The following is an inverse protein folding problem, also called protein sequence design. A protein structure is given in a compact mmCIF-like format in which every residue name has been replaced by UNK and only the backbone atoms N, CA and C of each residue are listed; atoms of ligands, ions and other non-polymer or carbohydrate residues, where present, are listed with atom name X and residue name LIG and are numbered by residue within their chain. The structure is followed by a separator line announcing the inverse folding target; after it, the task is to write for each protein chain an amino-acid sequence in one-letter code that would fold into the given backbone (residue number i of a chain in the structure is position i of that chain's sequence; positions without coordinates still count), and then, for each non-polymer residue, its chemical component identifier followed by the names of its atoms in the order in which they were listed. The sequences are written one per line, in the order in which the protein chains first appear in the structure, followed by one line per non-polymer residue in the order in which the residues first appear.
data_IF_911584526721
#
_entry.id   IF_911584526721
#
_cell.length_a   1.000
_cell.length_b   1.000
_cell.length_c   1.000
_cell.angle_alpha   90.00
_cell.angle_beta   90.00
_cell.angle_gamma   90.00
#
_symmetry.space_group_name_H-M   'P 1'
#
loop_
_entity.id
_entity.type
_entity.pdbx_description
1 polymer ?
#
# COMPACT_ATOMS: atom_id res chain seq x y z
N UNK A 1 -16.32 -21.14 -33.32
CA UNK A 1 -14.88 -20.93 -34.30
C UNK A 1 -14.24 -19.92 -32.99
N UNK A 2 -13.08 -19.96 -32.55
CA UNK A 2 -12.43 -19.62 -31.66
C UNK A 2 -11.40 -18.33 -32.44
N UNK A 3 -11.14 -17.63 -32.16
CA UNK A 3 -10.05 -16.40 -31.82
C UNK A 3 -8.75 -17.28 -32.05
N UNK A 4 -8.34 -16.88 -33.40
CA UNK A 4 -6.41 -17.45 -33.23
C UNK A 4 -5.39 -16.92 -31.68
N UNK A 5 -5.03 -17.66 -31.00
CA UNK A 5 -4.60 -17.12 -29.83
C UNK A 5 -2.87 -17.66 -29.85
N UNK A 6 -1.95 -16.95 -30.07
CA UNK A 6 -0.50 -16.96 -29.73
C UNK A 6 0.15 -16.25 -28.70
N UNK A 7 0.68 -16.61 -27.48
CA UNK A 7 0.91 -16.30 -26.91
C UNK A 7 2.59 -15.64 -27.41
N UNK A 8 3.56 -16.70 -28.26
CA UNK A 8 4.54 -16.28 -28.78
C UNK A 8 4.60 -15.33 -29.49
N UNK A 9 3.74 -14.04 -30.14
CA UNK A 9 3.91 -13.13 -31.04
C UNK A 9 4.28 -11.75 -30.40
N UNK A 10 5.96 -11.38 -31.46
CA UNK A 10 6.19 -9.99 -30.83
C UNK A 10 5.07 -8.82 -30.78
N UNK A 11 4.34 -8.02 -29.68
CA UNK A 11 3.76 -7.19 -29.22
C UNK A 11 4.36 -5.82 -29.17
N UNK A 12 4.15 -4.69 -29.39
CA UNK A 12 5.28 -3.66 -29.26
C UNK A 12 4.24 -3.27 -27.78
N UNK A 13 5.19 -2.75 -26.66
CA UNK A 13 5.12 -2.35 -25.35
C UNK A 13 3.64 -0.92 -25.33
N UNK A 14 2.43 -1.75 -25.29
CA UNK A 14 1.61 -1.02 -25.18
C UNK A 14 1.18 0.26 -23.87
N UNK A 15 0.92 1.39 -23.64
CA UNK A 15 0.56 2.49 -23.32
C UNK A 15 -0.23 1.49 -21.86
N UNK A 16 -0.44 1.24 -20.72
CA UNK A 16 -1.40 1.49 -19.77
C UNK A 16 -2.91 1.99 -19.61
N UNK A 17 -2.29 2.77 -19.52
CA UNK A 17 -3.63 3.85 -19.90
C UNK A 17 -4.71 3.57 -21.15
N UNK A 18 -4.11 2.94 -22.14
CA UNK A 18 -5.47 2.38 -22.96
C UNK A 18 -6.10 1.08 -22.80
N UNK A 19 -5.49 0.43 -21.53
CA UNK A 19 -6.44 -0.44 -20.83
C UNK A 19 -7.18 -0.38 -19.70
N UNK A 20 -6.97 0.96 -19.02
CA UNK A 20 -7.60 1.10 -18.23
C UNK A 20 -9.58 1.62 -18.48
N UNK A 21 -10.05 1.99 -17.74
CA UNK A 21 -11.75 2.03 -18.16
C UNK A 21 -11.70 3.53 -18.40
N UNK A 22 -12.47 4.19 -18.87
CA UNK A 22 -12.43 5.76 -18.29
C UNK A 22 -13.01 5.84 -17.12
N UNK A 23 -13.83 5.56 -16.70
CA UNK A 23 -14.50 5.49 -15.21
C UNK A 23 -13.31 4.86 -14.11
N UNK A 24 -12.88 4.48 -13.94
CA UNK A 24 -11.47 3.44 -13.43
C UNK A 24 -11.10 4.07 -11.72
N UNK A 25 -10.75 3.49 -11.34
CA UNK A 25 -10.81 4.33 -9.65
C UNK A 25 -9.17 5.07 -9.83
N UNK A 26 -8.79 4.20 -10.57
CA UNK A 26 -6.91 4.58 -10.83
C UNK A 26 -7.26 6.20 -11.29
N UNK A 27 -7.96 6.54 -12.00
CA UNK A 27 -7.87 8.23 -12.22
C UNK A 27 -8.47 9.04 -11.04
N UNK A 28 -9.66 8.73 -10.38
CA UNK A 28 -9.84 9.44 -9.37
C UNK A 28 -8.71 8.94 -8.07
N UNK A 29 -7.94 8.66 -8.11
CA UNK A 29 -6.93 8.72 -7.30
C UNK A 29 -5.78 9.58 -7.36
N UNK A 30 -5.38 9.40 -8.83
CA UNK A 30 -4.65 9.87 -9.52
C UNK A 30 -4.73 11.38 -9.03
N UNK A 31 -6.57 12.29 -9.48
CA UNK A 31 -6.35 13.72 -9.44
C UNK A 31 -6.54 13.84 -8.25
N UNK A 32 -7.11 12.92 -6.79
CA UNK A 32 -7.16 13.77 -5.63
C UNK A 32 -5.64 14.11 -5.30
N UNK A 33 -4.76 12.73 -5.45
CA UNK A 33 -3.46 12.91 -4.94
C UNK A 33 -2.78 14.02 -5.63
N UNK A 34 -3.00 14.23 -7.02
CA UNK A 34 -2.18 15.35 -7.64
C UNK A 34 -3.13 16.91 -7.11
N UNK A 35 -4.61 16.97 -6.68
CA UNK A 35 -4.93 18.49 -6.28
C UNK A 35 -4.18 18.61 -4.81
N UNK A 36 -3.54 17.71 -4.14
CA UNK A 36 -2.63 18.36 -2.84
C UNK A 36 -1.39 19.24 -3.17
N UNK A 37 -1.70 20.34 -2.24
CA UNK A 37 -0.31 21.20 -2.45
C UNK A 37 0.87 20.17 -1.98
N UNK A 38 2.22 20.98 -2.91
CA UNK A 38 3.15 20.57 -2.55
C UNK A 38 4.14 20.48 -1.32
N UNK A 39 3.76 21.51 -1.07
CA UNK A 39 4.06 22.05 0.65
C UNK A 39 3.55 20.70 1.34
N UNK A 40 2.50 20.47 1.32
CA UNK A 40 2.31 18.78 2.42
C UNK A 40 3.33 17.97 2.06
N UNK A 41 4.00 17.78 0.69
CA UNK A 41 4.99 16.75 1.01
C UNK A 41 6.68 17.16 0.81
N UNK A 42 6.85 17.92 1.47
CA UNK A 42 8.07 19.32 1.74
C UNK A 42 9.22 18.52 2.44
N UNK A 43 8.40 17.71 3.68
CA UNK A 43 9.04 17.06 4.98
C UNK A 43 9.55 15.71 3.96
N UNK A 44 9.30 15.25 2.85
CA UNK A 44 9.78 14.32 2.23
C UNK A 44 11.32 14.31 1.53
N UNK A 45 11.45 15.67 1.09
CA UNK A 45 12.72 15.86 0.32
C UNK A 45 13.67 16.08 0.95
N UNK A 46 14.78 15.04 0.29
CA UNK A 46 16.33 15.03 1.21
C UNK A 46 17.33 15.10 0.11
N UNK A 47 17.95 16.12 0.60
CA UNK A 47 19.21 16.99 -0.56
C UNK A 47 20.36 15.74 -0.59
N UNK A 48 20.37 14.69 0.75
CA UNK A 48 21.44 13.48 0.29
C UNK A 48 20.80 12.29 0.41
N UNK A 49 21.77 11.46 -0.14
CA UNK A 49 21.63 9.53 0.55
C UNK A 49 20.96 9.09 -0.73
N UNK A 50 20.56 8.23 -1.08
CA UNK A 50 20.03 7.54 -2.67
C UNK A 50 18.25 8.00 -2.36
N UNK A 51 17.98 8.63 -3.70
CA UNK A 51 16.92 9.11 -3.75
C UNK A 51 15.53 8.23 -3.46
N UNK A 52 15.00 8.74 -2.81
CA UNK A 52 13.64 8.58 -1.94
C UNK A 52 12.44 8.10 -3.45
N UNK A 53 11.65 7.57 -3.16
CA UNK A 53 10.22 7.66 -4.14
C UNK A 53 9.47 8.82 -3.98
N UNK A 54 9.05 9.00 -4.85
CA UNK A 54 7.97 10.05 -4.38
C UNK A 54 6.95 10.28 -4.18
N UNK A 55 6.39 10.99 -2.96
CA UNK A 55 5.96 10.79 -1.72
C UNK A 55 3.95 11.01 -2.74
N UNK A 56 3.70 11.31 -3.56
CA UNK A 56 2.72 11.11 -4.55
C UNK A 56 2.74 9.91 -4.83
N UNK A 57 3.44 9.08 -5.76
CA UNK A 57 3.65 7.66 -5.78
C UNK A 57 2.85 6.86 -5.13
N UNK A 58 3.89 7.08 -3.92
CA UNK A 58 3.29 6.24 -2.58
C UNK A 58 2.23 6.37 -2.07
N UNK A 59 1.87 7.72 -2.07
CA UNK A 59 0.46 8.22 -1.63
C UNK A 59 -0.88 7.38 -2.57
N UNK A 60 -0.71 7.48 -3.50
CA UNK A 60 -1.32 7.08 -5.21
C UNK A 60 -1.85 5.14 -4.58
N UNK A 61 -0.49 4.89 -4.19
CA UNK A 61 -0.63 3.19 -4.22
C UNK A 61 -0.95 2.74 -3.02
N UNK A 62 -1.03 3.31 -2.33
CA UNK A 62 -1.50 3.02 -1.03
C UNK A 62 -3.23 3.74 -1.10
N UNK A 63 -3.77 4.84 -1.64
CA UNK A 63 -5.01 4.66 -1.82
C UNK A 63 -5.76 3.93 -2.52
N UNK A 64 -4.83 3.70 -4.04
CA UNK A 64 -5.77 3.03 -4.63
C UNK A 64 -5.65 1.05 -3.62
N UNK A 65 -4.47 0.64 -2.95
CA UNK A 65 -4.35 -0.77 -2.35
C UNK A 65 -5.99 -0.65 -1.33
N UNK A 66 -6.24 0.47 -0.70
CA UNK A 66 -7.50 0.47 0.47
C UNK A 66 -8.48 0.79 -0.02
N UNK A 67 -8.62 1.26 -1.36
CA UNK A 67 -9.51 1.09 -2.02
C UNK A 67 -10.74 -0.23 -2.75
N UNK A 68 -9.40 -1.12 -2.34
CA UNK A 68 -9.75 -2.59 -2.82
C UNK A 68 -9.34 -3.70 -1.61
N UNK A 69 -9.39 -3.19 -0.43
CA UNK A 69 -9.48 -3.61 0.81
C UNK A 69 -8.18 -4.12 1.08
N UNK A 70 -6.88 -3.86 0.58
CA UNK A 70 -5.80 -4.33 0.62
C UNK A 70 -4.61 -3.70 1.41
N UNK A 71 -4.89 -4.16 3.05
CA UNK A 71 -4.11 -3.59 3.93
C UNK A 71 -2.60 -4.00 4.06
N UNK A 72 -2.36 -5.08 3.47
CA UNK A 72 -1.12 -6.03 3.87
C UNK A 72 0.13 -5.11 2.96
N UNK A 73 1.43 -4.83 3.38
CA UNK A 73 2.39 -4.17 2.49
C UNK A 73 2.55 -5.42 1.56
N UNK A 74 2.88 -6.26 2.06
CA UNK A 74 3.18 -7.73 0.75
C UNK A 74 2.11 -8.00 -0.26
N UNK A 75 0.80 -7.85 0.25
CA UNK A 75 -0.43 -7.95 -0.99
C UNK A 75 -0.07 -6.80 -1.68
N UNK A 76 -0.05 -5.15 -1.12
CA UNK A 76 0.55 -4.24 -1.67
C UNK A 76 1.39 -4.15 -2.98
N UNK A 77 3.03 -4.78 -2.39
CA UNK A 77 4.39 -5.49 -3.57
C UNK A 77 3.65 -6.53 -4.58
N UNK A 78 2.69 -7.13 -4.17
CA UNK A 78 2.74 -8.17 -5.39
C UNK A 78 1.46 -7.60 -6.15
N UNK A 79 0.74 -6.44 -5.91
CA UNK A 79 -0.73 -6.16 -6.88
C UNK A 79 0.33 -4.86 -7.54
N UNK A 80 1.48 -4.35 -6.88
CA UNK A 80 2.42 -3.72 -8.00
C UNK A 80 3.09 -4.61 -9.17
N UNK A 81 3.11 -5.91 -9.40
CA UNK A 81 3.49 -6.37 -10.37
C UNK A 81 2.51 -7.06 -10.68
N UNK A 82 0.88 -7.44 -10.76
CA UNK A 82 0.09 -8.05 -11.32
C UNK A 82 -1.06 -7.29 -11.92
N UNK A 83 -1.45 -6.28 -11.52
CA UNK A 83 -2.38 -5.09 -11.44
C UNK A 83 -2.39 -3.56 -12.33
N UNK A 84 -2.37 -3.95 -13.55
CA UNK A 84 -2.88 -3.08 -14.26
C UNK A 84 -2.56 -1.35 -13.69
N UNK A 85 -3.78 -1.26 -12.90
CA UNK A 85 -4.00 0.25 -12.28
C UNK A 85 -3.05 0.59 -10.98
N UNK A 86 -1.74 -0.42 -10.37
CA UNK A 86 -0.63 0.00 -9.61
C UNK A 86 0.50 -0.07 -10.38
N UNK A 87 0.55 -0.66 -11.83
CA UNK A 87 1.33 -0.38 -12.55
C UNK A 87 1.59 1.12 -12.71
N UNK A 88 -0.13 1.43 -13.30
CA UNK A 88 0.30 3.37 -14.04
C UNK A 88 -0.14 3.76 -13.27
N UNK A 89 0.02 3.85 -11.86
CA UNK A 89 -0.42 4.25 -10.96
C UNK A 89 1.52 5.17 -9.96
N UNK A 90 1.75 3.56 -10.09
CA UNK A 90 3.26 3.98 -10.09
C UNK A 90 4.17 3.67 -11.17
N UNK A 91 4.14 3.67 -12.41
CA UNK A 91 4.97 4.21 -13.25
C UNK A 91 5.90 3.23 -13.62
N UNK A 92 5.23 1.65 -13.14
CA UNK A 92 6.72 0.81 -13.51
C UNK A 92 7.53 0.49 -12.09
N UNK A 93 7.29 1.39 -11.28
CA UNK A 93 7.66 1.39 -10.11
C UNK A 93 7.78 0.32 -9.07
N UNK A 94 8.14 -0.62 -8.09
CA UNK A 94 7.99 -1.70 -7.68
C UNK A 94 8.49 -1.32 -6.18
N UNK A 95 8.21 -0.22 -5.43
CA UNK A 95 8.96 -0.55 -3.83
C UNK A 95 8.33 -1.62 -3.21
N UNK A 96 9.09 -2.55 -2.34
CA UNK A 96 8.78 -3.35 -1.36
C UNK A 96 8.10 -2.91 -0.06
N UNK A 97 7.29 -3.98 -0.05
CA UNK A 97 6.50 -3.87 1.23
C UNK A 97 7.08 -3.29 2.62
N UNK A 98 8.52 -2.93 2.76
CA UNK A 98 9.01 -2.04 4.03
C UNK A 98 9.18 -0.94 3.20
N UNK A 99 9.27 -0.45 2.42
CA UNK A 99 8.81 0.63 1.63
C UNK A 99 7.99 1.36 1.87
N UNK A 100 7.06 0.37 1.27
CA UNK A 100 5.71 0.68 1.50
C UNK A 100 5.06 1.27 2.89
N UNK A 101 5.31 0.15 3.61
CA UNK A 101 4.75 -0.13 5.78
C UNK A 101 6.11 1.39 6.13
N UNK A 102 7.00 1.39 6.06
CA UNK A 102 8.03 3.13 6.27
C UNK A 102 6.87 3.93 5.74
N UNK A 103 6.80 4.43 4.50
CA UNK A 103 5.72 5.51 4.31
C UNK A 103 4.94 5.50 5.09
N UNK A 104 4.08 4.68 5.30
CA UNK A 104 2.25 4.84 6.17
C UNK A 104 3.49 4.95 7.23
N UNK A 105 3.82 4.35 8.25
CA UNK A 105 4.02 4.77 9.34
C UNK A 105 4.66 6.23 9.65
N UNK A 106 5.01 6.92 8.90
CA UNK A 106 5.46 8.11 9.00
C UNK A 106 4.75 9.25 9.72
N UNK A 107 5.16 9.79 10.91
CA UNK A 107 4.11 10.88 11.16
C UNK A 107 3.43 12.05 10.41
N UNK A 108 4.40 12.42 9.28
CA UNK A 108 3.43 13.57 8.44
C UNK A 108 2.44 12.71 7.31
N UNK A 109 2.91 11.44 6.99
CA UNK A 109 1.71 10.61 6.28
C UNK A 109 0.69 10.31 6.93
N UNK A 110 0.81 10.27 8.16
CA UNK A 110 -0.63 9.50 8.89
C UNK A 110 -1.54 10.40 9.12
N UNK A 111 -1.52 11.10 9.36
CA UNK A 111 -2.62 12.48 9.17
C UNK A 111 -2.86 12.42 7.61
N UNK A 112 -2.20 12.96 6.86
CA UNK A 112 -2.88 13.09 5.53
C UNK A 112 -3.23 12.07 4.86
N UNK A 113 -3.13 11.07 4.93
CA UNK A 113 -3.64 9.83 4.63
C UNK A 113 -4.95 9.88 4.97
N UNK A 114 -4.99 9.81 6.59
CA UNK A 114 -6.49 10.04 6.58
C UNK A 114 -7.26 10.99 6.55
N UNK A 115 -6.79 12.04 5.92
CA UNK A 115 -7.60 13.27 5.38
C UNK A 115 -7.83 12.45 3.81
N UNK A 116 -7.14 12.04 3.35
CA UNK A 116 -6.64 12.03 2.03
C UNK A 116 -7.97 11.03 1.62
N UNK A 117 -8.21 9.61 2.88
CA UNK A 117 -9.37 8.77 2.84
C UNK A 117 -10.23 9.22 2.71
N UNK A 118 -10.96 10.26 3.79
CA UNK A 118 -11.76 11.26 3.48
C UNK A 118 -12.25 11.98 2.51
N UNK A 119 -11.41 12.63 2.19
CA UNK A 119 -12.03 13.39 0.98
C UNK A 119 -11.93 12.50 -0.24
N UNK A 120 -11.32 11.33 -0.73
CA UNK A 120 -11.47 10.63 -1.86
C UNK A 120 -13.09 9.62 -1.66
N UNK A 121 -12.95 9.32 -0.32
CA UNK A 121 -14.60 8.53 -0.29
C UNK A 121 -15.70 9.71 -0.86
N UNK A 122 -15.52 11.19 0.01
CA UNK A 122 -16.10 12.75 -0.60
C UNK A 122 -16.14 12.26 -1.59
N UNK A 123 -15.00 12.57 -2.81
CA UNK A 123 -15.04 12.56 -4.15
C UNK A 123 -15.91 11.79 -5.04
N UNK A 124 -15.76 10.34 -4.42
CA UNK A 124 -16.15 9.10 -5.19
C UNK A 124 -17.84 9.17 -4.95
N UNK A 125 -18.59 9.84 -3.88
CA UNK A 125 -19.76 10.15 -3.93
C UNK A 125 -19.96 11.10 -4.67
N UNK A 126 -19.27 12.27 -5.02
CA UNK A 126 -19.87 13.36 -5.67
C UNK A 126 -19.71 13.05 -7.68
N UNK A 127 -18.71 11.92 -7.68
CA UNK A 127 -18.91 11.72 -9.07
C UNK A 127 -19.71 10.35 -9.57
N UNK A 128 -20.50 9.84 -8.09
CA UNK A 128 -21.70 9.26 -7.76
C UNK A 128 -20.66 7.78 -8.85
N UNK A 129 -19.61 7.71 -8.47
CA UNK A 129 -18.87 6.48 -8.50
C UNK A 129 -19.43 5.49 -6.96
N UNK A 130 -19.56 5.74 -6.21
CA UNK A 130 -20.26 4.82 -5.31
C UNK A 130 -21.62 5.36 -4.85
N UNK A 131 -22.37 4.25 -4.88
CA UNK A 131 -23.73 5.00 -4.52
C UNK A 131 -23.60 5.26 -3.39
N UNK A 132 -24.57 6.72 -2.42
CA UNK A 132 -24.97 6.64 -1.07
C UNK A 132 -26.60 6.12 -1.12
N UNK A 133 -26.58 5.08 -0.43
CA UNK A 133 -28.16 4.52 0.17
C UNK A 133 -29.48 5.90 -0.18
N UNK A 134 -28.96 7.32 -0.43
CA UNK A 134 -29.57 8.50 -0.03
C UNK A 134 -29.52 9.02 -1.49
N UNK A 135 -31.20 8.42 -2.16
CA UNK A 135 -31.55 9.36 -3.61
C UNK A 135 -32.25 10.56 -2.84
N UNK A 136 -31.58 11.47 -3.72
CA UNK A 136 -31.86 12.74 -3.23
C UNK A 136 -32.71 13.29 -4.74
N UNK A 137 -33.61 13.30 -5.24
CA UNK A 137 -34.67 13.43 -6.06
C UNK A 137 -34.49 14.94 -6.27
N UNK A 138 -33.45 15.37 -6.87
CA UNK A 138 -34.06 17.25 -7.73
C UNK A 138 -34.76 17.21 -8.43
N UNK A 139 -36.25 17.83 -7.87
CA UNK A 139 -37.36 18.00 -9.06
C UNK A 139 -37.56 19.89 -8.50
N UNK A 140 -37.86 20.22 -9.48
CA UNK A 140 -38.54 21.65 -8.98
C UNK A 140 -40.40 21.24 -8.58
N UNK A 141 -40.60 21.03 -7.41
CA UNK A 141 -41.47 20.86 -6.49
C UNK A 141 -42.40 21.59 -6.25
N UNK A 142 -43.73 22.23 -7.43
CA UNK A 142 -44.76 23.00 -7.02
C UNK A 142 -45.41 22.82 -5.50
N UNK A 143 -46.01 23.70 -4.96
CA UNK A 143 -46.79 23.35 -3.83
C UNK A 143 -48.38 22.98 -4.54
N UNK A 144 -48.17 21.89 -5.27
CA UNK A 144 -49.66 21.63 -5.10
C UNK A 144 -49.51 20.36 -4.50
N UNK A 145 -50.37 20.12 -3.23
CA UNK A 145 -50.15 19.04 -2.41
C UNK A 145 -49.29 17.91 -1.71
N UNK A 146 -48.26 18.67 -1.89
CA UNK A 146 -46.99 18.22 -1.34
C UNK A 146 -46.98 18.40 0.13
N UNK A 147 -46.29 16.76 1.28
CA UNK A 147 -46.59 17.23 2.68
C UNK A 147 -45.51 18.12 3.02
N UNK A 148 -45.73 19.20 3.56
CA UNK A 148 -44.66 19.98 4.44
C UNK A 148 -43.08 19.47 4.87
N UNK A 149 -43.38 18.29 5.38
CA UNK A 149 -42.25 17.29 6.09
C UNK A 149 -41.68 16.87 4.82
N UNK A 150 -41.54 17.30 3.72
CA UNK A 150 -40.74 16.61 2.50
C UNK A 150 -39.47 17.78 1.98
N UNK A 151 -39.29 18.79 3.08
CA UNK A 151 -38.49 19.84 2.58
C UNK A 151 -37.50 19.57 3.85
N UNK A 152 -36.52 19.01 2.88
CA UNK A 152 -34.95 19.09 3.61
C UNK A 152 -34.26 20.49 3.71
N UNK A 153 -34.06 21.21 4.67
CA UNK A 153 -33.55 22.48 5.23
C UNK A 153 -31.98 22.20 4.80
N UNK A 154 -31.28 23.26 4.48
CA UNK A 154 -30.18 23.48 4.23
C UNK A 154 -29.43 23.39 5.75
N UNK A 155 -29.87 23.83 6.49
CA UNK A 155 -29.65 23.60 8.08
C UNK A 155 -29.06 22.18 8.01
N UNK A 156 -29.77 20.98 7.92
CA UNK A 156 -30.11 20.11 8.00
C UNK A 156 -29.30 19.01 7.39
N UNK A 157 -28.69 19.75 6.44
CA UNK A 157 -27.65 18.41 5.21
C UNK A 157 -26.31 19.25 5.70
N UNK A 158 -26.16 20.71 6.10
CA UNK A 158 -25.32 20.55 6.88
C UNK A 158 -24.61 20.36 7.76
N UNK A 159 -25.86 19.91 8.99
CA UNK A 159 -25.39 18.67 10.12
C UNK A 159 -25.29 17.45 9.97
N UNK A 160 -26.23 16.76 8.65
CA UNK A 160 -26.24 15.68 8.12
C UNK A 160 -24.70 15.34 7.65
N UNK A 161 -24.20 16.38 6.83
CA UNK A 161 -22.65 15.89 6.46
C UNK A 161 -21.70 16.05 7.43
N UNK A 162 -21.70 16.54 8.35
CA UNK A 162 -20.60 16.78 9.79
C UNK A 162 -20.61 15.52 9.86
N UNK A 163 -21.82 14.98 10.55
CA UNK A 163 -21.85 13.77 11.08
C UNK A 163 -21.66 12.95 10.06
N UNK A 164 -21.47 13.11 8.53
CA UNK A 164 -21.17 11.75 8.02
C UNK A 164 -19.44 11.84 7.41
N UNK A 165 -18.90 13.08 8.06
CA UNK A 165 -17.29 13.30 7.98
C UNK A 165 -17.19 12.51 9.15
N UNK A 166 -17.70 12.32 10.34
CA UNK A 166 -17.52 12.07 11.87
C UNK A 166 -17.89 10.35 11.73
N UNK A 167 -18.47 9.93 11.04
CA UNK A 167 -19.34 8.74 10.73
C UNK A 167 -17.69 7.78 9.82
N UNK A 168 -17.20 8.70 8.85
CA UNK A 168 -16.33 8.31 7.88
C UNK A 168 -14.76 8.19 8.67
N UNK A 169 -14.86 8.95 9.35
CA UNK A 169 -13.18 9.00 10.77
C UNK A 169 -13.74 7.68 11.67
N UNK A 170 -14.65 7.70 12.18
CA UNK A 170 -14.72 6.30 13.20
C UNK A 170 -14.50 5.31 12.55
N UNK A 171 -15.37 5.08 10.94
CA UNK A 171 -15.01 3.56 10.00
C UNK A 171 -13.47 3.49 10.02
N UNK A 172 -12.80 4.45 9.25
CA UNK A 172 -11.34 4.75 9.14
C UNK A 172 -10.82 4.18 10.16
N UNK A 173 -10.73 4.61 11.66
CA UNK A 173 -9.81 4.48 12.61
C UNK A 173 -10.59 3.36 12.75
N UNK A 174 -11.81 2.34 13.09
CA UNK A 174 -12.16 1.23 12.89
C UNK A 174 -10.83 0.50 11.92
N UNK A 175 -11.15 0.50 10.83
CA UNK A 175 -9.89 -0.28 9.54
C UNK A 175 -8.35 -0.28 10.11
N UNK A 176 -8.10 0.82 10.64
CA UNK A 176 -6.98 0.86 11.27
C UNK A 176 -6.21 0.22 12.16
N UNK A 177 -7.19 -0.02 13.52
CA UNK A 177 -6.90 -0.66 14.51
C UNK A 177 -6.85 -2.39 14.06
N UNK A 178 -8.36 -2.40 13.32
CA UNK A 178 -8.39 -4.19 13.03
C UNK A 178 -7.43 -4.29 11.60
N UNK A 179 -7.27 -3.91 11.14
CA UNK A 179 -7.04 -4.47 9.75
C UNK A 179 -5.82 -4.16 9.45
N UNK A 180 -4.94 -2.72 9.36
CA UNK A 180 -3.90 -2.35 8.80
C UNK A 180 -2.77 -1.82 10.18
N UNK A 181 -3.24 -2.03 11.19
CA UNK A 181 -1.96 -1.98 12.31
C UNK A 181 -1.78 -3.20 12.23
N UNK A 182 -2.68 -4.19 12.59
CA UNK A 182 -2.50 -6.13 12.55
C UNK A 182 -1.58 -6.70 11.77
N UNK A 183 -1.88 -6.24 10.37
CA UNK A 183 -0.81 -6.52 9.50
C UNK A 183 0.28 -6.00 9.21
N UNK A 184 0.68 -4.43 9.79
CA UNK A 184 1.90 -3.82 9.91
C UNK A 184 2.95 -4.67 10.81
N UNK A 185 2.28 -5.09 12.00
CA UNK A 185 2.79 -5.33 13.54
C UNK A 185 3.03 -7.42 12.69
N UNK A 186 2.57 -7.63 11.93
CA UNK A 186 2.72 -9.64 11.63
C UNK A 186 3.37 -9.25 10.83
N UNK A 187 3.84 -8.22 9.53
CA UNK A 187 4.93 -8.41 8.48
C UNK A 187 6.07 -7.62 9.29
N UNK A 188 6.36 -7.19 10.71
CA UNK A 188 6.97 -6.42 11.36
C UNK A 188 7.70 -7.73 12.45
N UNK A 189 6.90 -8.85 12.72
CA UNK A 189 6.88 -9.81 13.86
C UNK A 189 7.81 -11.08 13.10
N UNK A 190 7.80 -10.75 11.59
CA UNK A 190 8.41 -11.99 10.95
C UNK A 190 10.06 -11.04 11.02
N UNK A 191 10.19 -9.94 11.35
CA UNK A 191 11.40 -9.46 11.58
C UNK A 191 12.05 -9.74 12.47
N UNK A 192 13.55 -10.79 12.57
CA UNK A 192 14.28 -10.99 13.45
C UNK A 192 14.85 -9.96 13.85
N UNK A 193 14.43 -9.54 15.70
CA UNK A 193 14.40 -8.35 16.50
C UNK A 193 16.50 -8.39 16.07
N UNK A 194 17.05 -7.04 16.49
CA UNK A 194 18.82 -6.94 16.56
C UNK A 194 19.12 -8.31 17.59
N UNK A 195 18.06 -8.35 18.27
CA UNK A 195 18.51 -9.07 19.41
C UNK A 195 18.75 -10.46 18.90
N UNK A 196 17.89 -10.81 18.25
CA UNK A 196 17.68 -12.16 17.62
C UNK A 196 19.18 -12.68 16.57
N UNK A 197 18.94 -11.56 16.00
CA UNK A 197 19.88 -11.39 14.99
C UNK A 197 21.32 -11.60 15.58
N UNK A 198 21.60 -10.62 16.54
CA UNK A 198 23.25 -10.90 17.00
C UNK A 198 23.24 -12.42 17.83
N UNK A 199 22.38 -12.72 18.17
CA UNK A 199 22.24 -14.32 18.35
C UNK A 199 22.44 -15.52 17.42
N UNK A 200 21.63 -15.39 16.45
CA UNK A 200 22.00 -16.36 15.49
C UNK A 200 23.60 -15.95 15.06
N UNK A 201 24.22 -14.50 14.89
CA UNK A 201 25.45 -14.40 14.33
C UNK A 201 26.34 -15.53 15.28
N UNK A 202 26.17 -15.41 16.42
CA UNK A 202 26.94 -15.55 17.89
C UNK A 202 27.08 -17.37 17.77
N UNK A 203 25.49 -17.83 17.31
CA UNK A 203 25.42 -19.22 17.26
C UNK A 203 26.24 -19.79 15.95
N UNK A 204 26.42 -18.86 14.68
CA UNK A 204 27.12 -19.35 13.38
C UNK A 204 29.02 -19.12 13.97
N UNK A 205 29.13 -18.25 14.72
CA UNK A 205 30.20 -18.37 15.02
C UNK A 205 31.01 -19.40 16.27
N UNK A 206 30.57 -19.57 16.61
CA UNK A 206 30.38 -21.00 17.58
C UNK A 206 30.66 -22.23 17.01
N UNK A 207 29.85 -22.13 15.95
CA UNK A 207 29.93 -23.61 14.91
C UNK A 207 30.64 -23.98 13.74
N UNK A 208 31.72 -22.35 13.61
CA UNK A 208 32.57 -22.41 13.04
C UNK A 208 33.85 -22.61 13.82
N UNK A 209 33.83 -22.06 15.02
CA UNK A 209 34.99 -22.50 16.22
C UNK A 209 35.06 -23.89 16.05
N UNK A 210 33.82 -24.86 16.08
CA UNK A 210 33.54 -26.41 16.32
C UNK A 210 34.23 -26.83 15.09
N UNK A 211 34.26 -26.41 13.82
CA UNK A 211 34.58 -26.53 12.60
C UNK A 211 35.92 -26.89 12.95
N UNK A 212 36.33 -25.71 13.53
CA UNK A 212 38.11 -25.61 12.79
C UNK A 212 38.60 -26.29 14.45
N UNK A 213 37.94 -26.99 15.37
CA UNK A 213 38.53 -27.91 15.70
C UNK A 213 38.50 -29.20 15.99
N UNK A 214 37.42 -29.50 14.91
CA UNK A 214 37.34 -30.58 14.30
C UNK A 214 38.00 -30.71 13.17
N UNK A 215 38.41 -29.83 12.42
CA UNK A 215 39.28 -29.81 11.03
C UNK A 215 41.04 -30.05 11.62
N UNK A 216 41.01 -29.75 12.94
CA UNK A 216 42.59 -29.77 13.55
C UNK A 216 42.40 -31.23 14.36
N UNK A 217 41.42 -31.61 14.67
CA UNK A 217 41.63 -32.94 15.48
C UNK A 217 41.89 -34.26 14.70
N UNK A 218 41.05 -33.68 13.23
CA UNK A 218 40.84 -35.55 12.27
C UNK A 218 42.42 -35.12 11.90
N UNK A 219 42.71 -36.43 11.93
CA UNK A 219 44.25 -36.53 10.94
C UNK A 219 44.07 -37.22 9.02
N UNK A 220 42.78 -37.28 9.02
CA UNK A 220 42.51 -38.38 7.67
C UNK A 220 42.37 -37.00 6.59
N UNK A 221 43.83 -36.75 5.35
CA UNK A 221 43.20 -35.59 4.71
C UNK A 221 41.96 -35.59 3.48
N UNK A 222 41.46 -36.34 3.67
CA UNK A 222 39.99 -36.58 3.32
C UNK A 222 38.76 -36.00 3.41
N UNK A 223 38.55 -36.38 5.30
CA UNK A 223 37.77 -35.31 6.29
C UNK A 223 37.87 -34.21 6.44
N UNK A 224 39.20 -33.80 6.39
CA UNK A 224 39.51 -32.36 6.54
C UNK A 224 39.23 -31.74 5.28
N UNK A 225 39.43 -32.33 4.32
CA UNK A 225 38.61 -31.39 2.69
C UNK A 225 37.11 -31.63 2.65
N UNK A 226 36.53 -32.42 3.41
CA UNK A 226 34.92 -32.26 3.57
C UNK A 226 34.40 -31.67 4.98
N UNK A 227 35.19 -31.10 5.66
CA UNK A 227 34.98 -30.79 6.58
C UNK A 227 35.20 -28.76 6.27
N UNK A 228 36.34 -28.93 5.54
CA UNK A 228 36.64 -27.54 5.17
C UNK A 228 35.26 -27.24 3.99
N UNK A 229 34.83 -27.99 3.64
CA UNK A 229 33.78 -27.39 2.53
C UNK A 229 32.32 -27.19 3.10
N UNK A 230 32.03 -28.03 3.67
CA UNK A 230 30.71 -27.70 5.16
C UNK A 230 31.14 -26.60 5.63
N UNK A 231 32.37 -26.43 6.34
CA UNK A 231 32.82 -24.87 7.53
C UNK A 231 32.20 -23.56 6.29
N UNK A 232 31.87 -23.75 4.85
CA UNK A 232 32.14 -22.55 4.14
C UNK A 232 30.57 -22.38 4.08
N UNK A 233 29.44 -23.24 4.15
CA UNK A 233 28.15 -22.82 4.49
C UNK A 233 27.78 -21.09 5.58
N UNK A 234 28.26 -21.11 6.55
CA UNK A 234 27.94 -20.68 8.07
C UNK A 234 28.94 -19.69 8.00
N UNK A 235 30.39 -19.58 6.80
CA UNK A 235 30.74 -18.24 6.35
C UNK A 235 29.90 -17.18 5.21
N UNK A 236 29.44 -17.74 4.51
CA UNK A 236 28.69 -17.05 3.35
C UNK A 236 27.18 -16.41 3.86
N UNK A 237 26.99 -16.53 5.08
CA UNK A 237 25.75 -15.34 5.75
C UNK A 237 25.59 -14.17 5.75
#
# INVERSE_FOLDING_TARGET
MFKHYTMNQVVLPLDLEIKLQENDIAYTVHELVESIPDEAFAGFLRQTGRPAYHPRMMMKVILCAYSQSVFSGRKIEALLKDSIRMMWLAQGHEPSYRTINRFRVHPEVEKLLRECFVQFRSQLVEEKLIDEEAIFIDGTKIEASANKFTFVWRKSTEKYHSKLVEKSNQMYDELLENEIIPEIERENLEELSVEEMKNIVGNLDKKVEEYDKQIEASEVGSERKQLRSERKAPKQS
#
